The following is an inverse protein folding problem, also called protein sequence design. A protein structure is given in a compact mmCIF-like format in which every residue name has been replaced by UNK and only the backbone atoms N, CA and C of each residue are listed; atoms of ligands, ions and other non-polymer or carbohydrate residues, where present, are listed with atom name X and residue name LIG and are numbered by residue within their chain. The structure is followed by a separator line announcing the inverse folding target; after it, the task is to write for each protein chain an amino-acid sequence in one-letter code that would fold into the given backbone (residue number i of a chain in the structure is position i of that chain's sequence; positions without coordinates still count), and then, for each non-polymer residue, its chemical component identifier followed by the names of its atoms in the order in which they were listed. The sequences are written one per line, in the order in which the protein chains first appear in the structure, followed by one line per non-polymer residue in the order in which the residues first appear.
data_IF_672039111547
#
_entry.id   IF_672039111547
#
_cell.length_a   1.000
_cell.length_b   1.000
_cell.length_c   1.000
_cell.angle_alpha   90.00
_cell.angle_beta   90.00
_cell.angle_gamma   90.00
#
_symmetry.space_group_name_H-M   'P 1'
#
loop_
_entity.id
_entity.type
_entity.pdbx_description
1 polymer ?
#
# COMPACT_ATOMS: atom_id res chain seq x y z
N UNK A 1 -17.58 55.30 20.23
CA UNK A 1 -19.19 55.33 19.83
C UNK A 1 -20.44 55.63 20.86
N UNK A 2 -20.06 54.85 22.06
CA UNK A 2 -21.04 55.27 23.25
C UNK A 2 -20.77 56.37 23.83
N UNK A 3 -19.57 57.04 24.01
CA UNK A 3 -19.66 58.34 24.56
C UNK A 3 -19.91 59.27 23.26
N UNK A 4 -19.30 59.59 22.12
CA UNK A 4 -19.80 60.36 21.16
C UNK A 4 -20.92 60.33 20.78
N UNK A 5 -22.05 59.08 20.56
CA UNK A 5 -23.29 59.31 21.32
C UNK A 5 -24.02 59.98 22.29
N UNK A 6 -23.47 59.90 23.59
CA UNK A 6 -23.56 60.53 24.39
C UNK A 6 -23.11 62.65 24.49
N UNK A 7 -22.16 62.52 24.20
CA UNK A 7 -22.07 64.28 23.28
C UNK A 7 -22.84 64.61 22.80
N UNK A 8 -23.92 63.83 21.74
CA UNK A 8 -24.89 64.22 20.53
C UNK A 8 -24.06 64.59 19.16
N UNK A 9 -22.46 64.18 18.84
CA UNK A 9 -21.99 63.75 17.77
C UNK A 9 -22.36 62.95 16.89
N UNK A 10 -23.47 61.81 17.35
CA UNK A 10 -23.82 60.28 17.15
C UNK A 10 -25.15 60.49 16.65
N UNK A 11 -25.89 59.67 16.10
CA UNK A 11 -27.01 59.42 16.21
C UNK A 11 -27.26 58.30 16.45
N UNK A 12 -28.18 57.68 17.01
CA UNK A 12 -28.77 56.19 17.35
C UNK A 12 -29.02 55.09 16.35
N UNK A 13 -29.49 55.51 15.01
CA UNK A 13 -28.92 54.55 13.81
C UNK A 13 -27.54 54.42 13.90
N UNK A 14 -26.69 55.52 13.79
CA UNK A 14 -25.27 55.02 13.51
C UNK A 14 -24.61 54.10 14.44
N UNK A 15 -24.89 54.06 15.53
CA UNK A 15 -24.32 53.11 16.98
C UNK A 15 -25.18 51.70 16.60
N UNK A 16 -26.39 51.33 16.45
CA UNK A 16 -27.13 50.34 15.71
C UNK A 16 -25.77 50.36 14.77
N UNK A 17 -25.96 50.85 13.81
CA UNK A 17 -25.41 50.12 12.10
C UNK A 17 -24.29 49.80 12.54
N UNK A 18 -23.28 50.28 13.81
CA UNK A 18 -21.78 50.22 14.25
C UNK A 18 -21.69 48.69 14.66
N UNK A 19 -22.48 48.42 15.65
CA UNK A 19 -22.82 47.16 16.52
C UNK A 19 -23.65 45.98 15.51
N UNK A 20 -24.39 46.25 14.65
CA UNK A 20 -24.72 45.15 13.62
C UNK A 20 -23.83 44.70 13.03
N UNK A 21 -22.89 45.49 11.86
CA UNK A 21 -21.76 45.41 11.47
C UNK A 21 -20.94 44.64 12.33
N UNK A 22 -20.97 45.18 13.22
CA UNK A 22 -19.78 44.54 13.78
C UNK A 22 -20.30 42.97 14.75
N UNK A 23 -21.35 42.88 15.17
CA UNK A 23 -21.72 41.27 14.89
C UNK A 23 -21.91 40.50 13.75
N UNK A 24 -22.40 41.14 12.18
CA UNK A 24 -22.52 39.80 11.37
C UNK A 24 -20.77 40.03 10.69
N UNK A 25 -19.93 40.72 10.81
CA UNK A 25 -18.45 40.58 10.68
C UNK A 25 -17.52 39.74 10.99
N UNK A 26 -17.54 39.83 12.43
CA UNK A 26 -17.01 39.15 13.51
C UNK A 26 -17.04 37.64 12.99
N UNK A 27 -18.31 36.84 12.76
CA UNK A 27 -18.40 35.61 12.25
C UNK A 27 -17.63 34.78 10.88
N UNK A 28 -17.97 35.95 9.83
CA UNK A 28 -17.72 35.60 8.93
C UNK A 28 -16.18 35.66 8.72
N UNK A 29 -15.02 36.18 9.70
CA UNK A 29 -13.81 36.56 10.21
C UNK A 29 -13.55 35.30 10.53
N UNK A 30 -13.79 35.41 11.15
CA UNK A 30 -13.40 33.89 12.60
C UNK A 30 -13.86 32.71 11.49
N UNK A 31 -14.65 32.56 10.74
CA UNK A 31 -15.14 31.29 9.63
C UNK A 31 -13.86 31.04 8.96
N UNK A 32 -13.60 32.37 8.29
CA UNK A 32 -12.18 32.37 7.25
C UNK A 32 -11.04 31.71 7.60
N UNK A 33 -10.64 32.41 8.77
CA UNK A 33 -9.45 31.93 9.37
C UNK A 33 -9.18 30.50 9.48
N UNK A 34 -10.26 30.00 10.63
CA UNK A 34 -10.45 28.33 10.80
C UNK A 34 -10.85 27.64 9.15
N UNK A 35 -11.32 28.14 8.60
CA UNK A 35 -11.94 27.86 6.97
C UNK A 35 -10.39 27.56 6.41
N UNK A 36 -9.12 28.49 6.03
CA UNK A 36 -7.79 28.28 5.99
C UNK A 36 -7.09 27.38 5.95
N UNK A 37 -7.24 27.10 7.66
CA UNK A 37 -6.34 26.42 8.62
C UNK A 37 -6.94 24.82 7.99
N UNK A 38 -8.33 24.83 7.84
CA UNK A 38 -8.70 23.23 8.00
C UNK A 38 -8.58 22.77 6.39
N UNK A 39 -8.48 23.96 5.41
CA UNK A 39 -8.12 23.64 3.67
C UNK A 39 -6.85 23.19 3.80
N UNK A 40 -5.70 23.42 4.70
CA UNK A 40 -4.77 23.65 4.45
C UNK A 40 -4.29 22.22 5.26
N UNK A 41 -4.78 21.61 6.44
CA UNK A 41 -4.94 20.26 6.77
C UNK A 41 -5.56 19.22 5.81
N UNK A 42 -6.76 19.32 5.62
CA UNK A 42 -7.49 18.60 4.41
C UNK A 42 -6.06 18.21 2.83
N UNK A 43 -5.58 19.31 2.82
CA UNK A 43 -4.80 19.12 1.59
C UNK A 43 -3.15 18.33 1.97
N UNK A 44 -2.99 18.01 3.46
CA UNK A 44 -1.61 17.66 4.08
C UNK A 44 -2.09 16.33 3.66
N UNK A 45 -3.26 16.12 4.14
CA UNK A 45 -3.97 14.35 4.24
C UNK A 45 -3.95 13.96 2.67
N UNK A 46 -4.95 14.91 2.40
CA UNK A 46 -4.71 14.55 0.65
C UNK A 46 -3.67 14.28 -0.27
N UNK A 47 -2.39 14.98 0.27
CA UNK A 47 -1.31 14.73 -0.69
C UNK A 47 -0.73 13.01 0.00
N UNK A 48 -0.79 13.01 1.55
CA UNK A 48 -0.50 11.75 1.69
C UNK A 48 -1.30 10.68 1.33
N UNK A 49 -2.67 10.89 1.39
CA UNK A 49 -3.69 9.69 0.60
C UNK A 49 -2.72 9.45 -0.96
N UNK A 50 -2.53 10.86 -2.14
CA UNK A 50 -2.21 10.04 -3.07
C UNK A 50 -0.48 9.50 -3.41
N UNK A 51 0.20 9.65 -2.16
CA UNK A 51 1.37 9.16 -1.74
C UNK A 51 0.78 7.48 -1.74
N UNK A 52 0.02 6.48 -1.54
CA UNK A 52 -0.56 5.28 -1.36
C UNK A 52 -0.86 4.70 -2.90
N UNK A 53 -1.40 5.68 -3.52
CA UNK A 53 -1.76 5.83 -4.87
C UNK A 53 -0.51 5.45 -6.19
N UNK A 54 0.82 5.80 -5.25
CA UNK A 54 2.10 6.10 -6.29
C UNK A 54 2.97 4.40 -5.59
N UNK A 55 2.01 4.02 -4.94
CA UNK A 55 2.90 2.10 -4.45
C UNK A 55 2.58 1.50 -5.49
N UNK A 56 3.62 1.36 -6.47
CA UNK A 56 3.76 0.37 -7.36
C UNK A 56 3.71 -1.51 -6.74
N UNK A 57 2.53 -2.47 -7.41
CA UNK A 57 2.45 -3.51 -6.92
C UNK A 57 3.74 -3.75 -7.57
N UNK A 58 4.46 -5.04 -6.76
CA UNK A 58 5.89 -5.17 -6.88
C UNK A 58 5.67 -6.81 -7.88
N UNK A 59 4.41 -7.13 -7.21
CA UNK A 59 4.43 -8.57 -8.12
C UNK A 59 3.05 -8.57 -8.83
N UNK A 60 3.01 -8.32 -10.31
CA UNK A 60 2.01 -8.21 -11.37
C UNK A 60 2.15 -9.48 -12.29
N UNK A 61 0.96 -9.79 -12.95
CA UNK A 61 0.09 -10.35 -13.79
C UNK A 61 0.79 -10.25 -14.83
N UNK A 62 1.37 -10.97 -15.49
CA UNK A 62 1.75 -10.83 -16.89
C UNK A 62 0.19 -10.75 -17.64
N UNK A 63 0.53 -10.53 -18.96
CA UNK A 63 -0.85 -10.36 -19.67
C UNK A 63 -0.89 -11.23 -20.25
N UNK A 64 -2.44 -11.84 -20.18
CA UNK A 64 -2.45 -13.05 -20.91
C UNK A 64 -2.02 -14.52 -19.88
N UNK A 65 -1.55 -14.03 -18.82
CA UNK A 65 -1.47 -14.79 -17.32
C UNK A 65 -2.97 -15.80 -17.30
N UNK A 66 -2.05 -17.64 -17.48
CA UNK A 66 -3.37 -18.32 -17.45
C UNK A 66 -3.70 -18.70 -16.09
N UNK A 67 -5.47 -19.08 -16.28
CA UNK A 67 -5.45 -19.88 -14.81
C UNK A 67 -4.79 -21.35 -14.67
N UNK A 68 -4.43 -21.54 -13.26
CA UNK A 68 -3.65 -22.14 -13.16
C UNK A 68 -4.34 -23.81 -12.78
N UNK A 69 -3.74 -24.81 -13.54
CA UNK A 69 -4.35 -25.89 -13.60
C UNK A 69 -3.20 -26.82 -13.05
N UNK A 70 -3.59 -26.94 -11.79
CA UNK A 70 -2.14 -28.11 -11.16
C UNK A 70 -2.80 -29.66 -11.27
N UNK A 71 -2.14 -30.80 -11.63
CA UNK A 71 -2.07 -31.97 -11.80
C UNK A 71 -1.49 -32.85 -11.37
N UNK A 72 -0.50 -32.87 -11.25
CA UNK A 72 0.51 -33.34 -10.53
C UNK A 72 1.36 -32.59 -9.14
N UNK A 73 1.30 -31.53 -8.93
CA UNK A 73 1.97 -31.06 -8.19
C UNK A 73 3.50 -31.05 -7.84
N UNK A 74 4.13 -31.22 -8.51
CA UNK A 74 5.32 -31.22 -8.91
C UNK A 74 6.06 -30.25 -8.86
N UNK A 75 6.81 -29.86 -7.80
CA UNK A 75 7.78 -28.30 -7.78
C UNK A 75 9.66 -28.73 -8.49
N UNK A 76 9.66 -27.72 -8.85
CA UNK A 76 11.35 -27.65 -9.02
C UNK A 76 11.50 -26.10 -9.06
N UNK A 77 12.86 -25.94 -8.20
CA UNK A 77 13.39 -24.67 -7.71
C UNK A 77 15.02 -24.85 -9.32
N UNK A 78 14.69 -24.27 -10.77
CA UNK A 78 15.74 -24.31 -11.21
C UNK A 78 16.67 -23.39 -11.56
N UNK A 79 18.34 -23.15 -10.22
CA UNK A 79 19.25 -21.87 -10.40
C UNK A 79 18.64 -20.95 -9.57
N UNK A 80 17.95 -21.08 -8.86
CA UNK A 80 17.16 -19.59 -8.12
C UNK A 80 17.85 -19.13 -6.99
N UNK A 81 18.04 -17.77 -7.77
CA UNK A 81 18.97 -16.74 -6.96
C UNK A 81 17.82 -15.76 -6.44
N UNK A 82 18.08 -15.52 -5.17
CA UNK A 82 17.06 -14.61 -4.64
C UNK A 82 17.91 -13.45 -2.88
N UNK A 83 17.69 -12.41 -2.98
CA UNK A 83 17.91 -11.63 -2.06
C UNK A 83 16.91 -10.55 -2.01
N UNK A 84 16.85 -10.28 -0.16
CA UNK A 84 16.23 -8.97 0.13
C UNK A 84 17.07 -8.01 0.33
N UNK A 85 16.61 -7.10 -0.60
CA UNK A 85 17.62 -5.59 -0.76
C UNK A 85 18.96 -6.37 -0.90
N UNK A 86 19.73 -5.79 -0.20
CA UNK A 86 21.32 -6.25 -0.11
C UNK A 86 21.85 -7.57 0.62
N UNK A 87 20.58 -8.38 1.17
CA UNK A 87 20.94 -9.34 1.98
C UNK A 87 20.52 -10.51 0.83
N UNK A 88 21.58 -11.56 0.22
CA UNK A 88 21.50 -12.71 -0.27
C UNK A 88 21.09 -13.74 0.58
N UNK A 89 19.91 -14.02 -0.21
CA UNK A 89 19.18 -15.69 0.95
C UNK A 89 19.65 -17.00 -0.16
N UNK A 90 19.16 -17.02 -1.87
CA UNK A 90 19.31 -17.94 -2.25
C UNK A 90 20.94 -17.72 -3.19
N UNK A 91 21.83 -18.56 -3.48
CA UNK A 91 23.01 -17.74 -4.84
C UNK A 91 22.03 -18.97 -5.68
N UNK A 92 21.96 -19.89 -5.87
CA UNK A 92 22.09 -20.92 -6.86
C UNK A 92 21.24 -22.58 -6.24
N UNK A 93 19.94 -22.07 -5.96
CA UNK A 93 18.97 -22.97 -5.52
C UNK A 93 18.43 -24.04 -6.51
N UNK A 94 18.68 -25.32 -6.43
CA UNK A 94 18.34 -26.26 -7.44
C UNK A 94 18.01 -27.28 -6.39
N UNK A 95 16.19 -27.51 -6.57
CA UNK A 95 15.86 -28.89 -5.72
C UNK A 95 14.07 -28.95 -6.74
N UNK A 96 14.15 -30.24 -6.25
CA UNK A 96 13.63 -31.28 -7.21
C UNK A 96 12.02 -31.79 -6.26
N UNK A 97 10.54 -31.23 -5.90
CA UNK A 97 9.94 -32.03 -5.13
C UNK A 97 9.04 -33.04 -6.05
N UNK A 98 9.01 -34.37 -5.80
CA UNK A 98 8.61 -35.23 -6.74
C UNK A 98 6.99 -35.15 -6.30
N UNK A 99 5.72 -35.31 -7.53
CA UNK A 99 4.50 -35.15 -6.45
C UNK A 99 4.46 -36.41 -5.49
N UNK A 100 3.15 -36.04 -4.60
CA UNK A 100 3.21 -36.74 -3.14
C UNK A 100 3.82 -36.68 -2.24
N UNK A 101 5.30 -36.36 -2.37
CA UNK A 101 6.27 -36.42 -1.47
C UNK A 101 5.96 -35.17 -0.46
N UNK A 102 6.45 -35.42 0.91
CA UNK A 102 6.15 -34.80 2.09
C UNK A 102 8.17 -34.15 2.26
N UNK A 103 8.12 -33.15 2.58
CA UNK A 103 9.54 -32.58 2.99
C UNK A 103 9.58 -31.46 3.93
N UNK A 104 10.39 -31.99 4.79
CA UNK A 104 10.37 -31.22 6.03
C UNK A 104 12.01 -29.92 5.60
N UNK A 105 12.25 -28.67 6.03
CA UNK A 105 12.98 -27.81 6.22
C UNK A 105 13.18 -27.63 7.31
N UNK A 106 14.54 -28.30 7.59
CA UNK A 106 15.14 -28.06 8.79
C UNK A 106 16.62 -26.90 8.90
N UNK A 107 16.82 -26.52 9.82
CA UNK A 107 18.37 -25.22 10.04
C UNK A 107 17.61 -24.31 11.16
N UNK A 108 18.82 -23.19 11.04
CA UNK A 108 18.84 -22.40 11.82
C UNK A 108 17.84 -21.36 11.42
N UNK A 109 17.61 -20.59 12.90
CA UNK A 109 16.69 -19.28 12.26
C UNK A 109 17.75 -18.45 11.31
N UNK A 110 17.00 -18.11 10.14
CA UNK A 110 17.46 -16.99 9.50
C UNK A 110 18.24 -17.79 7.96
N UNK A 111 17.97 -19.25 8.08
CA UNK A 111 18.79 -19.54 7.02
C UNK A 111 17.73 -19.54 5.63
N UNK A 112 16.35 -18.61 5.61
CA UNK A 112 15.90 -18.60 4.47
C UNK A 112 14.51 -19.77 4.61
N UNK A 113 14.36 -20.35 5.04
CA UNK A 113 13.49 -21.52 5.25
C UNK A 113 12.00 -20.82 5.13
N UNK A 114 11.68 -19.86 5.87
CA UNK A 114 10.35 -18.81 5.14
C UNK A 114 10.69 -18.49 4.20
N UNK A 115 11.58 -17.52 3.14
CA UNK A 115 11.31 -17.40 2.19
C UNK A 115 11.57 -17.81 1.59
N UNK A 116 11.78 -19.15 1.18
CA UNK A 116 11.69 -20.54 0.29
C UNK A 116 9.59 -20.89 0.03
N UNK A 117 9.29 -20.71 1.15
CA UNK A 117 7.71 -20.78 1.38
C UNK A 117 7.53 -19.65 0.22
N UNK A 118 7.89 -18.80 0.94
CA UNK A 118 7.11 -17.25 0.40
C UNK A 118 7.61 -16.86 -1.18
N UNK A 119 8.65 -17.77 -1.57
CA UNK A 119 8.78 -17.85 -3.34
C UNK A 119 7.95 -18.75 -4.01
N UNK A 120 8.08 -20.13 -2.74
CA UNK A 120 6.74 -20.56 -3.69
C UNK A 120 5.41 -20.09 -3.97
N UNK A 121 4.98 -19.75 -2.77
CA UNK A 121 3.50 -18.84 -2.96
C UNK A 121 3.37 -17.70 -3.82
N UNK A 122 4.83 -17.32 -4.75
CA UNK A 122 5.12 -16.01 -5.46
C UNK A 122 4.51 -15.21 -4.74
N UNK A 123 5.01 -14.61 -3.52
CA UNK A 123 4.90 -13.34 -2.43
C UNK A 123 5.80 -12.57 -3.12
N UNK A 124 7.23 -12.82 -3.74
CA UNK A 124 8.33 -12.57 -3.91
C UNK A 124 8.81 -13.15 -5.07
N UNK A 125 9.01 -12.77 -6.79
CA UNK A 125 9.66 -13.29 -7.25
C UNK A 125 11.03 -13.43 -7.25
N UNK A 126 11.38 -14.15 -8.20
CA UNK A 126 13.07 -14.27 -7.80
C UNK A 126 14.37 -13.40 -8.94
N UNK A 127 14.89 -13.57 -8.51
CA UNK A 127 16.15 -12.41 -8.69
C UNK A 127 16.41 -13.09 -10.43
N UNK A 128 16.92 -14.44 -9.78
CA UNK A 128 17.32 -15.34 -11.30
C UNK A 128 16.85 -16.44 -11.13
N UNK A 129 16.91 -17.40 -12.42
CA UNK A 129 16.18 -18.75 -12.45
C UNK A 129 15.09 -18.49 -12.25
N UNK A 130 13.88 -19.82 -12.12
CA UNK A 130 12.53 -20.18 -12.53
C UNK A 130 12.18 -21.31 -11.20
N UNK A 131 10.93 -21.04 -11.12
CA UNK A 131 10.51 -22.04 -10.31
C UNK A 131 9.29 -22.37 -10.96
N UNK A 132 9.14 -23.81 -11.03
CA UNK A 132 8.49 -24.44 -12.04
C UNK A 132 7.00 -25.36 -11.06
N UNK A 133 5.59 -25.10 -11.89
CA UNK A 133 4.72 -26.56 -10.91
C UNK A 133 4.09 -26.83 -11.96
N UNK A 134 4.61 -28.56 -11.94
CA UNK A 134 4.18 -29.15 -13.09
C UNK A 134 4.74 -29.00 -14.98
N UNK A 135 6.23 -28.72 -14.68
CA UNK A 135 6.91 -27.82 -15.62
C UNK A 135 6.76 -26.56 -16.22
N UNK A 136 5.52 -25.76 -15.79
CA UNK A 136 4.95 -24.94 -15.78
C UNK A 136 5.80 -23.42 -14.70
N UNK A 137 6.02 -22.18 -15.36
CA UNK A 137 6.72 -21.23 -14.83
C UNK A 137 5.71 -20.95 -14.09
N UNK A 138 5.39 -20.48 -12.60
CA UNK A 138 4.75 -19.83 -11.67
C UNK A 138 4.53 -18.16 -11.78
N UNK A 139 5.29 -17.83 -12.85
CA UNK A 139 5.53 -16.47 -13.13
C UNK A 139 4.02 -16.50 -13.90
N UNK A 140 3.83 -17.53 -14.83
CA UNK A 140 3.03 -17.46 -15.78
C UNK A 140 1.41 -17.41 -15.55
N UNK A 141 1.78 -17.84 -14.11
CA UNK A 141 0.02 -17.58 -13.79
C UNK A 141 -0.67 -16.49 -13.12
N UNK A 142 -2.42 -16.79 -13.04
CA UNK A 142 -2.40 -15.85 -12.05
C UNK A 142 -2.67 -15.84 -10.84
N UNK A 143 -2.13 -14.49 -10.34
CA UNK A 143 -1.53 -15.00 -8.80
C UNK A 143 -2.88 -15.31 -7.99
N UNK A 144 -3.60 -14.83 -7.84
CA UNK A 144 -5.10 -15.47 -6.99
C UNK A 144 -5.60 -16.91 -7.59
N UNK A 145 -5.64 -17.07 -8.60
CA UNK A 145 -5.90 -18.76 -8.86
C UNK A 145 -4.86 -19.29 -8.01
N UNK A 146 -3.45 -19.30 -8.56
CA UNK A 146 -2.33 -19.84 -8.36
C UNK A 146 -2.23 -20.22 -6.73
N UNK A 147 -2.61 -18.79 -5.58
CA UNK A 147 -2.93 -18.92 -4.21
C UNK A 147 -4.08 -19.68 -3.81
N UNK A 148 -5.06 -19.86 -4.77
CA UNK A 148 -6.51 -20.34 -4.11
C UNK A 148 -6.01 -21.97 -3.86
N UNK A 149 -4.73 -22.80 -4.71
CA UNK A 149 -4.71 -23.91 -4.87
C UNK A 149 -4.19 -24.23 -3.93
N UNK A 150 -2.90 -23.48 -3.41
CA UNK A 150 -2.32 -23.81 -2.29
C UNK A 150 -2.98 -23.73 -0.51
N UNK A 151 -2.67 -24.64 0.12
CA UNK A 151 -3.12 -24.40 1.47
C UNK A 151 -1.73 -24.58 2.43
N UNK A 152 -1.80 -23.30 3.19
CA UNK A 152 -0.74 -23.42 4.27
C UNK A 152 -1.28 -23.86 5.58
#
# INVERSE_FOLDING_TARGET
PLMDFLAGNMTLGTVVFIYTVYGNLSWPLFSFVHGIRDYHRSMADFNALFGYGKIQQEIKDKIGAQKVSIKEGKIEFQNVGFKYGKRTIFKNLNLKIPKGKKIAFVGHSGCGKTTFVKLLYRLYDVNTGRILIDGNDIRNFKQESFRGEMSI
#
